data_IF_305375723902
#
_entry.id   IF_305375723902
#
_cell.length_a   1.000
_cell.length_b   1.000
_cell.length_c   1.000
_cell.angle_alpha   90.00
_cell.angle_beta   90.00
_cell.angle_gamma   90.00
#
_symmetry.space_group_name_H-M   'P 1'
#
loop_
_entity.id
_entity.type
_entity.pdbx_description
1 polymer ?
#
# COMPACT_ATOMS: atom_id res chain seq x y z
N UNK A 1 2.64 -15.14 -21.89
CA UNK A 1 2.76 -14.09 -21.53
C UNK A 1 1.98 -13.35 -20.69
N UNK A 2 2.11 -13.10 -19.32
CA UNK A 2 0.68 -12.97 -18.72
C UNK A 2 0.64 -11.30 -18.37
N UNK A 3 -0.54 -11.26 -18.36
CA UNK A 3 -1.10 -9.39 -18.33
C UNK A 3 -1.82 -9.14 -17.27
N UNK A 4 -0.83 -8.31 -16.32
CA UNK A 4 -1.73 -7.99 -15.19
C UNK A 4 -2.41 -7.02 -15.24
N UNK A 5 -3.70 -6.75 -14.89
CA UNK A 5 -4.94 -5.50 -14.48
C UNK A 5 -4.19 -4.65 -13.44
N UNK A 6 -3.73 -3.34 -14.16
CA UNK A 6 -3.42 -1.90 -13.14
C UNK A 6 -5.00 -1.28 -13.15
N UNK A 7 -5.58 -0.70 -12.07
CA UNK A 7 -6.12 0.25 -11.58
C UNK A 7 -6.02 1.41 -11.06
N UNK A 8 -6.01 2.94 -11.40
CA UNK A 8 -5.82 3.59 -10.17
C UNK A 8 -7.59 3.88 -9.70
N UNK A 9 -6.50 4.82 -8.48
CA UNK A 9 -7.54 4.91 -7.09
C UNK A 9 -7.95 6.39 -7.37
N UNK A 10 -9.13 6.53 -6.91
CA UNK A 10 -9.37 7.68 -7.29
C UNK A 10 -8.66 8.51 -5.52
N UNK A 11 -8.32 9.96 -6.13
CA UNK A 11 -8.04 10.28 -4.29
C UNK A 11 -9.03 11.53 -3.51
N UNK A 12 -8.57 11.67 -2.32
CA UNK A 12 -9.66 12.86 -2.02
C UNK A 12 -9.07 14.43 -2.89
N UNK A 13 -9.72 15.29 -1.99
CA UNK A 13 -9.27 16.73 -2.48
C UNK A 13 -8.01 17.36 -2.34
N UNK A 14 -6.85 16.56 -1.25
CA UNK A 14 -5.73 16.62 -0.96
C UNK A 14 -4.72 15.83 -1.71
N UNK A 15 -5.38 15.15 -2.71
CA UNK A 15 -4.47 14.22 -3.38
C UNK A 15 -3.80 12.98 -2.86
N UNK A 16 -4.89 12.69 -1.60
CA UNK A 16 -4.64 11.28 -0.55
C UNK A 16 -4.99 10.11 -1.28
N UNK A 17 -4.67 8.81 -1.39
CA UNK A 17 -5.39 7.80 -1.23
C UNK A 17 -5.65 7.45 0.09
N UNK A 18 -7.10 7.41 0.11
CA UNK A 18 -7.97 6.73 1.46
C UNK A 18 -8.10 5.42 1.88
N UNK A 19 -8.39 5.18 2.70
CA UNK A 19 -8.23 3.33 3.28
C UNK A 19 -9.60 2.58 2.69
N UNK A 20 -11.15 3.78 2.82
CA UNK A 20 -12.11 3.34 2.32
C UNK A 20 -12.35 3.08 0.94
N UNK A 21 -11.68 4.28 0.10
CA UNK A 21 -11.34 4.19 -1.32
C UNK A 21 -10.62 2.55 -1.67
N UNK A 22 -9.46 2.40 -1.57
CA UNK A 22 -8.92 0.91 -1.17
C UNK A 22 -9.83 0.05 -1.28
N UNK A 23 -10.56 -0.49 -0.31
CA UNK A 23 -11.35 -1.45 0.81
C UNK A 23 -12.31 -1.03 -0.04
N UNK A 24 -13.18 -0.14 -0.58
CA UNK A 24 -14.26 -0.47 -1.59
C UNK A 24 -13.65 -1.27 -2.98
N UNK A 25 -12.72 -0.74 -3.40
CA UNK A 25 -11.55 -1.25 -4.48
C UNK A 25 -11.58 -2.71 -4.83
N UNK A 26 -11.07 -3.06 -2.93
CA UNK A 26 -10.63 -4.32 -3.29
C UNK A 26 -12.15 -5.18 -3.06
N UNK A 27 -13.53 -4.73 -2.09
CA UNK A 27 -14.58 -5.81 -2.22
C UNK A 27 -15.16 -5.64 -4.23
N UNK A 28 -15.31 -4.58 -5.05
CA UNK A 28 -15.28 -4.85 -6.01
C UNK A 28 -14.79 -5.33 -6.77
N UNK A 29 -13.50 -5.97 -6.72
CA UNK A 29 -13.02 -6.95 -7.53
C UNK A 29 -13.08 -7.93 -7.04
N UNK A 30 -13.15 -8.04 -5.79
CA UNK A 30 -13.77 -9.81 -5.09
C UNK A 30 -15.25 -9.83 -5.68
N UNK A 31 -15.66 -8.81 -5.62
CA UNK A 31 -17.15 -9.58 -6.24
C UNK A 31 -17.53 -9.55 -7.63
N UNK A 32 -16.67 -9.02 -8.82
CA UNK A 32 -16.01 -9.42 -10.11
C UNK A 32 -15.17 -10.79 -10.08
N UNK A 33 -15.37 -11.31 -9.21
CA UNK A 33 -14.48 -12.78 -9.15
C UNK A 33 -12.60 -12.35 -9.45
N UNK A 34 -12.40 -11.36 -9.13
CA UNK A 34 -11.09 -10.95 -8.95
C UNK A 34 -10.21 -11.28 -7.88
N UNK A 35 -9.46 -12.39 -7.53
CA UNK A 35 -8.98 -12.83 -6.30
C UNK A 35 -7.95 -12.12 -6.03
N UNK A 36 -7.98 -11.46 -4.69
CA UNK A 36 -6.73 -10.59 -3.88
C UNK A 36 -5.81 -12.05 -3.72
N UNK A 37 -4.75 -11.31 -3.75
CA UNK A 37 -3.30 -12.49 -3.24
C UNK A 37 -3.74 -12.44 -1.84
N UNK A 38 -2.82 -13.68 -0.96
CA UNK A 38 -2.69 -14.14 -0.16
C UNK A 38 -3.84 -14.55 1.13
N UNK A 39 -4.99 -15.38 0.80
CA UNK A 39 -5.71 -16.16 1.37
C UNK A 39 -5.57 -17.50 1.13
N UNK A 40 -3.80 -18.41 2.33
CA UNK A 40 -3.55 -19.20 2.15
C UNK A 40 -4.41 -20.69 2.50
N UNK A 41 -5.81 -20.11 3.37
CA UNK A 41 -6.60 -20.92 3.97
C UNK A 41 -8.16 -21.16 2.97
N UNK A 42 -8.25 -20.55 2.08
CA UNK A 42 -8.81 -20.58 1.11
C UNK A 42 -9.29 -21.22 -0.04
N UNK A 43 -8.22 -21.30 -0.76
CA UNK A 43 -8.36 -22.14 -2.29
C UNK A 43 -6.36 -22.80 -2.15
N UNK A 44 -5.72 -23.92 -2.04
CA UNK A 44 -5.16 -23.88 -2.46
C UNK A 44 -5.20 -24.67 -3.98
N UNK A 45 -4.17 -24.69 -4.95
CA UNK A 45 -4.02 -25.26 -6.33
C UNK A 45 -4.60 -23.98 -7.64
N UNK A 46 -4.04 -23.40 -8.25
CA UNK A 46 -3.84 -23.39 -9.45
C UNK A 46 -4.11 -21.47 -9.51
N UNK A 47 -3.40 -20.76 -10.16
CA UNK A 47 -3.15 -19.83 -11.48
C UNK A 47 -2.56 -18.25 -10.70
N UNK A 48 -1.46 -18.09 -12.23
CA UNK A 48 -0.79 -17.37 -11.93
C UNK A 48 -0.95 -15.83 -12.44
N UNK A 49 -2.14 -15.37 -12.30
CA UNK A 49 -2.56 -14.06 -12.96
C UNK A 49 -3.75 -13.54 -11.61
N UNK A 50 -3.27 -12.88 -10.76
CA UNK A 50 -4.00 -12.22 -9.57
C UNK A 50 -3.18 -11.39 -9.05
N UNK A 51 -3.94 -9.31 -9.05
CA UNK A 51 -3.98 -8.63 -8.59
C UNK A 51 -2.92 -8.46 -7.10
N UNK A 52 -1.57 -8.36 -7.08
CA UNK A 52 -0.15 -8.10 -6.86
C UNK A 52 -0.18 -7.11 -5.80
N UNK A 53 0.27 -5.86 -5.74
CA UNK A 53 0.44 -4.81 -5.10
C UNK A 53 -0.54 -3.56 -4.34
N UNK A 54 -0.82 -2.86 -3.46
CA UNK A 54 -1.25 -1.80 -3.24
C UNK A 54 0.10 -1.01 -3.39
N UNK A 55 0.49 0.59 -4.34
CA UNK A 55 1.38 0.90 -4.21
C UNK A 55 0.41 2.38 -3.51
N UNK A 56 1.57 3.05 -2.30
CA UNK A 56 1.13 3.48 -1.81
C UNK A 56 2.24 4.62 -1.98
N UNK A 57 2.21 6.43 -2.40
CA UNK A 57 2.78 7.51 -2.45
C UNK A 57 2.98 8.24 -1.14
N UNK A 58 4.26 8.58 -0.66
CA UNK A 58 4.87 9.18 -0.30
C UNK A 58 5.56 10.38 -0.91
N UNK A 59 5.09 11.44 -0.87
CA UNK A 59 5.42 12.71 -1.94
C UNK A 59 5.51 12.28 -3.20
N UNK A 60 4.01 12.45 -3.99
CA UNK A 60 3.43 12.25 -5.23
C UNK A 60 4.66 13.85 -5.93
N UNK A 61 4.90 13.43 -7.25
CA UNK A 61 5.79 14.42 -8.28
C UNK A 61 5.05 15.87 -8.38
N UNK A 62 3.22 15.48 -8.47
CA UNK A 62 3.04 17.03 -9.01
C UNK A 62 2.63 17.62 -8.19
N UNK A 63 2.48 17.39 -6.72
CA UNK A 63 1.84 18.13 -5.84
C UNK A 63 2.70 18.03 -3.94
N UNK A 64 3.34 16.78 -4.19
CA UNK A 64 4.14 16.53 -3.08
C UNK A 64 2.78 15.71 -1.61
N UNK A 65 2.19 15.74 -2.31
CA UNK A 65 0.60 14.61 -1.31
C UNK A 65 1.44 13.67 -0.86
N UNK A 66 1.20 13.15 0.10
CA UNK A 66 1.36 11.89 1.23
C UNK A 66 -0.25 11.05 1.29
N UNK A 67 0.06 9.27 1.08
CA UNK A 67 -1.25 8.89 1.19
C UNK A 67 -1.48 8.13 2.32
N UNK A 68 -2.37 8.31 2.90
CA UNK A 68 -2.82 7.79 4.74
C UNK A 68 -2.71 6.83 5.18
N UNK A 69 -1.06 6.37 4.94
CA UNK A 69 -0.66 5.25 5.23
C UNK A 69 -1.07 4.66 6.35
N UNK A 70 -1.65 5.09 7.88
CA UNK A 70 -2.08 4.60 9.00
C UNK A 70 -3.67 3.77 8.45
N UNK A 71 -4.29 4.36 7.68
CA UNK A 71 -5.48 3.73 7.24
C UNK A 71 -4.94 2.05 5.74
N UNK A 72 -4.23 2.34 5.33
CA UNK A 72 -3.46 1.90 3.79
C UNK A 72 -3.51 0.49 4.96
N UNK A 73 -2.23 0.45 5.97
CA UNK A 73 -1.70 -0.75 6.40
C UNK A 73 -2.45 -1.60 6.99
N UNK A 74 -3.70 -1.30 7.60
CA UNK A 74 -4.65 -2.16 8.42
C UNK A 74 -5.39 -2.86 7.86
N UNK A 75 -5.66 -1.99 6.55
CA UNK A 75 -6.35 -2.59 5.28
C UNK A 75 -5.62 -3.78 4.16
N UNK A 76 -4.38 -3.48 4.23
CA UNK A 76 -3.50 -4.45 3.40
C UNK A 76 -3.31 -5.52 4.11
N UNK A 77 -2.93 -5.37 5.60
CA UNK A 77 -2.96 -6.70 6.44
C UNK A 77 -4.23 -7.10 6.30
N UNK A 78 -5.59 -6.99 6.58
CA UNK A 78 -6.91 -7.61 6.49
C UNK A 78 -7.23 -8.49 5.70
N UNK A 79 -6.59 -7.59 4.06
CA UNK A 79 -6.98 -9.23 2.72
C UNK A 79 -5.76 -9.31 2.54
N UNK A 80 -4.75 -9.36 3.43
CA UNK A 80 -2.93 -9.84 3.18
C UNK A 80 -2.76 -9.35 2.23
N UNK A 81 -2.57 -8.02 1.26
CA UNK A 81 -2.22 -7.71 -0.01
C UNK A 81 -0.61 -6.95 0.37
N UNK A 82 0.31 -6.88 -0.53
CA UNK A 82 1.46 -6.78 -0.76
C UNK A 82 1.37 -4.72 -0.67
N UNK A 83 1.77 -4.31 0.05
CA UNK A 83 1.61 -3.10 0.21
C UNK A 83 3.15 -2.60 0.27
N UNK A 84 3.07 -1.62 -1.22
CA UNK A 84 4.66 -0.71 -2.05
C UNK A 84 4.50 -0.05 -1.36
N UNK A 85 5.11 1.00 -0.74
CA UNK A 85 5.25 2.39 -0.28
C UNK A 85 6.85 2.92 -1.57
N UNK A 86 6.21 4.04 -2.38
CA UNK A 86 7.11 4.87 -3.16
C UNK A 86 7.50 6.06 -2.39
N UNK A 87 8.51 6.36 -1.82
CA UNK A 87 9.36 7.16 -1.50
C UNK A 87 10.39 7.83 -2.11
N UNK A 88 10.30 7.83 -3.62
CA UNK A 88 11.14 8.49 -4.19
C UNK A 88 11.50 10.30 -4.33
N UNK A 89 10.49 10.62 -3.78
CA UNK A 89 10.83 12.09 -3.32
C UNK A 89 11.01 12.00 -1.68
N UNK A 90 10.17 11.97 -1.14
CA UNK A 90 10.01 12.10 0.47
C UNK A 90 10.70 11.45 1.52
N UNK A 91 11.42 9.97 0.64
CA UNK A 91 12.08 9.26 1.63
C UNK A 91 13.65 9.66 2.45
N UNK A 92 14.43 10.50 1.26
CA UNK A 92 15.45 10.98 2.00
C UNK A 92 15.07 11.88 3.46
N UNK A 93 13.81 12.55 3.66
CA UNK A 93 13.54 13.35 4.69
C UNK A 93 13.06 12.16 5.59
N UNK A 94 13.32 10.66 5.28
CA UNK A 94 13.37 9.92 6.75
C UNK A 94 14.69 9.67 7.48
N UNK A 95 15.37 10.41 7.07
CA UNK A 95 16.74 9.91 7.65
C UNK A 95 17.05 10.90 8.89
N UNK A 96 16.34 11.81 8.93
CA UNK A 96 15.92 12.96 10.12
C UNK A 96 14.88 12.78 10.60
N UNK A 97 15.13 12.30 11.93
CA UNK A 97 13.91 12.14 13.30
C UNK A 97 13.05 13.16 13.33
N UNK A 98 13.35 14.01 13.04
CA UNK A 98 12.43 15.91 13.01
C UNK A 98 11.28 15.68 11.69
N UNK A 99 11.45 14.40 10.77
CA UNK A 99 10.29 14.64 9.60
C UNK A 99 9.72 13.30 9.68
N UNK A 100 9.69 12.23 10.55
CA UNK A 100 9.40 11.17 10.81
C UNK A 100 8.19 11.64 10.95
N UNK A 101 7.84 12.31 12.14
CA UNK A 101 6.18 12.85 12.82
C UNK A 101 5.50 13.10 11.65
N UNK A 102 5.71 13.46 10.12
CA UNK A 102 5.23 13.90 8.86
C UNK A 102 3.92 12.34 8.06
N UNK A 103 5.17 11.45 8.59
CA UNK A 103 4.74 10.05 7.77
C UNK A 103 4.02 8.88 8.54
N UNK A 104 3.40 9.75 9.56
CA UNK A 104 2.42 8.51 10.16
C UNK A 104 1.95 7.42 9.76
N UNK A 105 2.51 5.77 10.29
CA UNK A 105 1.50 4.70 9.71
C UNK A 105 2.87 4.24 8.96
N UNK A 106 4.22 4.63 8.68
CA UNK A 106 5.32 3.66 8.22
C UNK A 106 5.86 2.86 8.78
N UNK A 107 5.95 2.67 10.07
CA UNK A 107 5.97 1.67 10.64
C UNK A 107 4.72 0.28 10.63
N UNK A 108 3.87 0.88 10.25
CA UNK A 108 2.76 -0.21 10.10
C UNK A 108 3.38 -1.35 8.79
N UNK A 109 4.05 -1.01 8.18
CA UNK A 109 4.81 -1.87 7.28
C UNK A 109 5.99 -2.65 8.17
N UNK A 110 5.09 -4.16 8.58
CA UNK A 110 6.05 -5.35 9.39
C UNK A 110 5.47 -6.57 9.12
N UNK A 111 5.21 -6.91 8.31
CA UNK A 111 5.83 -8.63 7.78
C UNK A 111 5.92 -8.64 6.32
N UNK A 112 7.50 -8.84 5.79
CA UNK A 112 6.95 -9.27 4.35
C UNK A 112 7.66 -8.99 2.92
N UNK A 113 7.59 -6.87 3.35
CA UNK A 113 7.84 -6.25 2.40
C UNK A 113 8.85 -5.15 1.99
N UNK A 114 9.35 -5.45 1.06
CA UNK A 114 10.33 -4.89 0.60
C UNK A 114 10.30 -3.81 -0.31
N UNK A 115 10.65 -2.76 0.42
CA UNK A 115 11.05 -1.35 -0.59
C UNK A 115 11.73 -0.42 0.39
N UNK A 116 10.93 0.20 1.57
CA UNK A 116 12.16 0.60 3.09
C UNK A 116 12.01 -0.21 4.07
N UNK A 117 12.80 -0.84 4.68
CA UNK A 117 12.64 -1.22 6.54
C UNK A 117 13.69 0.23 7.16
N UNK A 118 12.71 1.27 7.69
CA UNK A 118 13.37 2.40 8.57
C UNK A 118 13.18 1.25 9.56
N UNK A 119 14.07 0.47 10.80
CA UNK A 119 14.52 0.66 11.88
C UNK A 119 14.71 1.90 12.65
N UNK A 120 13.06 2.29 12.76
CA UNK A 120 13.66 3.37 14.24
C UNK A 120 14.06 2.35 15.55
N UNK A 121 15.12 1.63 15.42
CA UNK A 121 15.35 1.35 16.69
C UNK A 121 16.65 2.40 17.04
N UNK A 122 16.31 3.46 17.58
CA UNK A 122 16.93 4.22 18.67
C UNK A 122 16.43 4.73 19.97
N UNK A 123 16.74 3.75 20.50
CA UNK A 123 16.66 3.40 21.96
C UNK A 123 15.12 3.43 22.28
#
# INVERSE_FOLDING_TARGET
MALLRIRTLPCNEQLELEGKTLQRAIEEDLTDGLIPFFAPNLIPVLRPDLPFQCTATLGTTGTCSFDRMAELGPICQKYDLWLHVDAAYAGAALACPEFRKFMPGIEVSHRGFHSYRIEANLN
#
